data_IF_622112227682
#
_entry.id   IF_622112227682
#
_cell.length_a   1.000
_cell.length_b   1.000
_cell.length_c   1.000
_cell.angle_alpha   90.00
_cell.angle_beta   90.00
_cell.angle_gamma   90.00
#
_symmetry.space_group_name_H-M   'P 1'
#
loop_
_entity.id
_entity.type
_entity.pdbx_description
1 polymer ?
#
# COMPACT_ATOMS: atom_id res chain seq x y z
N UNK A 1 -12.22 -37.86 8.39
CA UNK A 1 -13.56 -37.62 7.57
C UNK A 1 -13.23 -36.48 6.36
N UNK A 2 -14.09 -36.71 4.90
CA UNK A 2 -14.09 -35.95 3.35
C UNK A 2 -15.23 -34.76 4.61
N UNK A 3 -14.70 -33.22 4.56
CA UNK A 3 -15.20 -31.91 5.00
C UNK A 3 -15.88 -32.02 3.73
N UNK A 4 -17.15 -31.59 3.37
CA UNK A 4 -17.77 -31.02 2.33
C UNK A 4 -18.22 -29.88 2.32
N UNK A 5 -17.98 -29.22 2.14
CA UNK A 5 -18.35 -27.88 1.83
C UNK A 5 -19.28 -27.14 0.68
N UNK A 6 -19.99 -26.03 1.41
CA UNK A 6 -21.54 -25.90 0.69
C UNK A 6 -20.74 -25.38 -0.43
N UNK A 7 -21.82 -25.58 -1.75
CA UNK A 7 -21.28 -24.88 -3.18
C UNK A 7 -20.73 -23.70 -3.14
N UNK A 8 -21.48 -22.80 -2.79
CA UNK A 8 -21.02 -21.38 -2.68
C UNK A 8 -19.89 -21.26 -2.22
N UNK A 9 -19.55 -22.13 -1.15
CA UNK A 9 -18.21 -21.97 0.05
C UNK A 9 -16.98 -22.33 -1.40
N UNK A 10 -17.25 -23.35 -2.25
CA UNK A 10 -16.45 -23.67 -3.40
C UNK A 10 -16.25 -23.21 -4.57
N UNK A 11 -17.37 -22.63 -5.03
CA UNK A 11 -17.35 -21.34 -6.15
C UNK A 11 -16.52 -20.14 -6.00
N UNK A 12 -16.21 -19.65 -3.90
CA UNK A 12 -15.98 -18.36 -3.72
C UNK A 12 -14.20 -19.09 -3.67
N UNK A 13 -13.89 -20.18 -3.21
CA UNK A 13 -12.69 -20.88 -2.97
C UNK A 13 -12.31 -20.84 -4.91
N UNK A 14 -12.69 -21.13 -5.69
CA UNK A 14 -12.17 -21.47 -7.03
C UNK A 14 -11.80 -19.74 -7.29
N UNK A 15 -13.06 -18.97 -6.91
CA UNK A 15 -12.61 -17.48 -7.45
C UNK A 15 -11.53 -16.72 -6.65
N UNK A 16 -11.00 -17.24 -5.19
CA UNK A 16 -9.82 -17.02 -4.71
C UNK A 16 -8.37 -17.45 -4.97
N UNK A 17 -8.62 -18.54 -5.79
CA UNK A 17 -7.88 -18.78 -6.73
C UNK A 17 -7.51 -18.56 -8.05
N UNK A 18 -8.81 -18.34 -8.64
CA UNK A 18 -8.68 -17.49 -10.28
C UNK A 18 -8.49 -16.08 -10.44
N UNK A 19 -9.08 -15.81 -9.35
CA UNK A 19 -9.20 -14.15 -9.45
C UNK A 19 -8.35 -13.44 -8.39
N UNK A 20 -8.37 -14.03 -7.36
CA UNK A 20 -7.82 -13.06 -5.63
C UNK A 20 -6.88 -13.14 -5.90
N UNK A 21 -6.50 -14.36 -6.19
CA UNK A 21 -4.52 -14.43 -5.88
C UNK A 21 -4.07 -13.67 -7.20
N UNK A 22 -4.65 -13.93 -8.32
CA UNK A 22 -4.08 -13.39 -9.92
C UNK A 22 -3.79 -11.67 -9.80
N UNK A 23 -4.89 -11.46 -8.87
CA UNK A 23 -4.66 -9.98 -8.62
C UNK A 23 -3.56 -9.34 -7.56
N UNK A 24 -3.71 -10.08 -6.35
CA UNK A 24 -2.78 -10.36 -5.10
C UNK A 24 -0.97 -10.43 -5.77
N UNK A 25 -0.84 -11.14 -7.36
CA UNK A 25 0.07 -11.07 -7.82
C UNK A 25 0.42 -10.37 -9.18
N UNK A 26 -0.10 -9.10 -9.68
CA UNK A 26 -0.14 -8.07 -10.19
C UNK A 26 1.21 -7.92 -10.64
N UNK A 27 1.71 -7.23 -9.52
CA UNK A 27 3.42 -6.85 -9.79
C UNK A 27 4.30 -8.14 -9.16
N UNK A 28 4.31 -9.00 -8.08
CA UNK A 28 5.42 -9.88 -7.56
C UNK A 28 4.82 -10.53 -7.00
N UNK A 29 4.84 -12.42 -7.24
CA UNK A 29 4.50 -13.41 -6.86
C UNK A 29 4.93 -13.52 -5.32
N UNK A 30 3.87 -13.57 -4.14
CA UNK A 30 4.53 -14.35 -2.89
C UNK A 30 3.95 -15.72 -2.62
N UNK A 31 4.97 -16.07 -2.08
CA UNK A 31 4.40 -17.97 -1.54
C UNK A 31 3.74 -18.12 -0.40
N UNK A 32 3.15 -16.87 0.27
CA UNK A 32 2.74 -17.09 1.50
C UNK A 32 1.35 -17.35 1.00
N UNK A 33 0.56 -17.16 0.14
CA UNK A 33 -0.47 -17.08 -0.53
C UNK A 33 -0.96 -18.22 -0.55
N UNK A 34 -0.08 -18.90 -1.41
CA UNK A 34 -0.03 -19.82 -2.13
C UNK A 34 0.27 -21.46 -1.58
N UNK A 35 1.06 -21.74 -0.84
CA UNK A 35 1.98 -22.33 0.17
C UNK A 35 1.24 -22.30 1.49
N UNK A 36 1.46 -20.96 1.75
CA UNK A 36 0.75 -21.37 3.56
C UNK A 36 -0.41 -21.26 3.59
N UNK A 37 -1.24 -20.10 3.23
CA UNK A 37 -2.25 -19.96 3.70
C UNK A 37 -3.39 -20.56 3.04
N UNK A 38 -3.28 -21.12 1.40
CA UNK A 38 -4.15 -22.02 0.90
C UNK A 38 -4.08 -23.24 2.17
N UNK A 39 -3.04 -23.94 2.23
CA UNK A 39 -2.77 -25.56 3.51
C UNK A 39 -3.36 -25.17 4.30
N UNK A 40 -2.62 -23.86 4.96
CA UNK A 40 -3.85 -23.42 6.64
C UNK A 40 -5.16 -23.73 6.38
N UNK A 41 -5.75 -22.79 5.31
CA UNK A 41 -7.29 -22.83 4.99
C UNK A 41 -8.06 -24.22 5.28
N UNK A 42 -6.96 -25.17 4.45
CA UNK A 42 -7.32 -26.95 4.82
C UNK A 42 -7.69 -27.54 5.84
N UNK A 43 -7.02 -26.86 6.77
CA UNK A 43 -6.48 -27.55 8.47
C UNK A 43 -7.57 -26.70 9.29
N UNK A 44 -7.98 -25.29 9.08
CA UNK A 44 -8.18 -24.87 10.22
C UNK A 44 -9.48 -24.01 9.29
N UNK A 45 -10.65 -24.25 10.17
CA UNK A 45 -12.05 -23.71 9.78
C UNK A 45 -12.14 -22.40 9.95
N UNK A 46 -11.63 -21.73 10.76
CA UNK A 46 -11.32 -20.19 10.95
C UNK A 46 -10.78 -19.87 10.04
N UNK A 47 -9.66 -20.15 9.41
CA UNK A 47 -9.25 -19.67 8.15
C UNK A 47 -9.56 -19.77 6.68
N UNK A 48 -9.92 -20.83 6.89
CA UNK A 48 -10.92 -21.58 5.34
C UNK A 48 -12.59 -19.94 5.13
N UNK A 49 -13.27 -20.32 6.52
CA UNK A 49 -14.34 -18.76 6.21
C UNK A 49 -13.18 -17.46 6.19
N UNK A 50 -12.17 -17.00 6.55
CA UNK A 50 -11.64 -15.62 6.38
C UNK A 50 -11.33 -15.98 4.75
N UNK A 51 -10.65 -16.41 4.03
CA UNK A 51 -10.48 -16.83 2.57
C UNK A 51 -11.90 -16.74 1.70
N UNK A 52 -12.68 -17.07 2.26
CA UNK A 52 -14.33 -17.32 1.67
C UNK A 52 -14.65 -16.04 2.06
N UNK A 53 -14.43 -15.10 2.38
CA UNK A 53 -14.85 -13.62 2.54
C UNK A 53 -14.19 -12.79 1.87
N UNK A 54 -12.74 -12.85 2.15
CA UNK A 54 -11.77 -12.24 1.27
C UNK A 54 -12.21 -12.52 -0.04
N UNK A 55 -12.80 -13.48 -0.31
CA UNK A 55 -13.12 -13.54 -2.02
C UNK A 55 -14.06 -13.27 -2.78
N UNK A 56 -15.18 -13.45 -1.25
CA UNK A 56 -16.65 -12.78 -1.39
C UNK A 56 -16.48 -10.84 -1.88
N UNK A 57 -15.77 -10.76 -0.71
CA UNK A 57 -15.57 -8.89 -0.57
C UNK A 57 -14.66 -8.31 -2.42
N UNK A 58 -13.28 -9.12 -2.65
CA UNK A 58 -12.99 -9.02 -3.82
C UNK A 58 -13.83 -8.94 -4.93
N UNK A 59 -14.31 -9.94 -5.28
CA UNK A 59 -15.39 -10.16 -6.12
C UNK A 59 -16.60 -8.90 -6.05
N UNK A 60 -17.07 -8.61 -4.98
CA UNK A 60 -17.70 -7.87 -5.09
C UNK A 60 -17.56 -6.41 -5.07
N UNK A 61 -16.45 -6.13 -4.35
CA UNK A 61 -15.06 -4.84 -5.07
C UNK A 61 -14.87 -4.78 -6.61
N UNK A 62 -15.01 -5.72 -7.41
CA UNK A 62 -14.40 -5.74 -8.83
C UNK A 62 -15.75 -5.52 -9.42
N UNK A 63 -16.66 -6.12 -8.98
CA UNK A 63 -18.22 -6.26 -9.58
C UNK A 63 -18.65 -4.64 -9.63
N UNK A 64 -18.58 -3.71 -8.32
CA UNK A 64 -19.35 -2.45 -7.90
C UNK A 64 -18.35 -1.09 -7.27
N UNK A 65 -16.95 -1.47 -7.14
CA UNK A 65 -16.06 -0.31 -6.47
C UNK A 65 -16.75 -0.75 -5.00
N UNK A 66 -16.67 0.71 -4.29
CA UNK A 66 -16.69 0.99 -2.76
C UNK A 66 -18.47 1.26 -2.91
N UNK A 67 -19.15 1.75 -3.80
CA UNK A 67 -20.36 2.14 -4.44
C UNK A 67 -21.20 0.82 -4.54
N UNK A 68 -21.15 -0.22 -4.57
CA UNK A 68 -22.05 -0.93 -4.24
C UNK A 68 -23.30 -1.26 -3.54
N UNK A 69 -24.46 -2.13 -4.32
CA UNK A 69 -25.37 -2.33 -3.42
C UNK A 69 -25.18 -2.82 -2.11
N UNK A 70 -25.53 -2.05 -0.93
CA UNK A 70 -25.47 -2.64 0.16
C UNK A 70 -25.86 -4.22 1.07
N UNK A 71 -26.59 -4.88 -0.20
CA UNK A 71 -26.63 -6.23 0.13
C UNK A 71 -25.94 -7.04 -0.11
N UNK A 72 -24.78 -6.83 -1.13
CA UNK A 72 -23.96 -7.99 -1.81
C UNK A 72 -23.19 -8.62 -0.85
N UNK A 73 -22.47 -7.81 0.19
CA UNK A 73 -22.03 -8.13 0.95
C UNK A 73 -22.53 -9.02 2.02
N UNK A 74 -23.68 -9.51 2.42
CA UNK A 74 -24.63 -10.59 3.10
C UNK A 74 -23.49 -11.64 3.63
N UNK A 75 -23.08 -12.60 2.08
CA UNK A 75 -22.51 -13.83 1.88
C UNK A 75 -21.35 -13.66 3.13
N UNK A 76 -19.97 -12.56 2.80
CA UNK A 76 -18.82 -12.31 3.37
C UNK A 76 -19.35 -11.99 4.12
N UNK A 77 -20.07 -11.26 4.82
CA UNK A 77 -19.90 -10.91 6.23
C UNK A 77 -20.24 -12.12 6.95
N UNK A 78 -21.26 -12.88 7.01
CA UNK A 78 -21.44 -14.04 7.37
C UNK A 78 -20.18 -15.18 7.46
N UNK A 79 -19.43 -15.37 6.14
CA UNK A 79 -18.48 -15.84 6.36
C UNK A 79 -17.16 -15.09 7.40
N UNK A 80 -17.32 -14.02 7.48
CA UNK A 80 -16.23 -13.24 8.26
C UNK A 80 -16.20 -13.14 9.82
N UNK A 81 -17.71 -13.57 10.17
CA UNK A 81 -18.54 -13.46 10.98
C UNK A 81 -18.03 -14.94 11.78
N UNK A 82 -17.57 -16.23 11.19
CA UNK A 82 -17.89 -17.23 11.24
C UNK A 82 -16.13 -17.73 11.45
N UNK A 83 -15.26 -17.04 10.66
CA UNK A 83 -14.22 -17.21 10.91
C UNK A 83 -13.46 -16.02 12.38
N UNK A 84 -13.81 -15.03 12.16
CA UNK A 84 -13.77 -14.39 13.93
C UNK A 84 -14.04 -15.53 14.73
N UNK A 85 -15.00 -15.92 14.90
CA UNK A 85 -15.74 -16.60 16.42
C UNK A 85 -14.79 -18.54 16.13
N UNK A 86 -14.25 -18.71 15.07
CA UNK A 86 -13.13 -20.09 15.25
C UNK A 86 -11.77 -19.36 15.42
N UNK A 87 -11.69 -18.27 15.02
CA UNK A 87 -10.16 -17.79 15.71
C UNK A 87 -10.51 -17.37 17.55
N UNK A 88 -11.80 -16.54 17.72
CA UNK A 88 -11.93 -16.43 19.37
C UNK A 88 -11.81 -17.85 19.76
N UNK A 89 -12.09 -19.02 19.40
CA UNK A 89 -12.31 -20.49 20.00
C UNK A 89 -10.74 -21.03 20.15
N UNK A 90 -9.78 -20.34 19.30
CA UNK A 90 -8.20 -20.92 19.18
C UNK A 90 -7.96 -20.62 20.30
N UNK A 91 -7.19 -20.92 20.88
CA UNK A 91 -5.78 -20.95 22.32
C UNK A 91 -4.53 -20.00 21.97
N UNK A 92 -4.48 -18.97 22.28
CA UNK A 92 -3.42 -18.18 22.45
C UNK A 92 -1.84 -18.61 22.58
N UNK A 93 -1.53 -19.52 21.86
CA UNK A 93 -0.41 -20.29 22.48
C UNK A 93 0.89 -20.00 20.78
N UNK A 94 2.11 -20.54 21.42
CA UNK A 94 3.48 -20.81 20.24
C UNK A 94 2.24 -21.97 19.34
N UNK A 95 1.45 -22.64 19.58
CA UNK A 95 1.57 -24.21 18.89
C UNK A 95 0.49 -23.19 17.58
N UNK A 96 -0.97 -21.82 18.18
CA UNK A 96 -1.61 -21.87 17.07
C UNK A 96 -1.20 -20.41 16.54
N UNK A 97 0.11 -20.17 17.31
CA UNK A 97 0.70 -18.22 16.62
C UNK A 97 0.62 -18.58 15.14
N UNK A 98 0.66 -19.11 14.12
CA UNK A 98 0.84 -19.24 12.59
C UNK A 98 -0.63 -18.63 12.32
N UNK A 99 -1.44 -19.66 13.08
CA UNK A 99 -3.14 -19.48 12.67
C UNK A 99 -3.70 -17.99 12.80
N UNK A 100 -3.37 -17.77 14.04
CA UNK A 100 -3.80 -16.45 14.23
C UNK A 100 -2.83 -15.06 13.73
N UNK A 101 -1.40 -14.98 13.10
CA UNK A 101 -1.13 -14.58 12.18
C UNK A 101 -1.75 -14.19 10.85
N UNK A 102 -1.21 -15.53 10.22
CA UNK A 102 -2.73 -15.71 9.16
C UNK A 102 -3.91 -14.79 8.93
N UNK A 103 -4.81 -15.59 10.25
CA UNK A 103 -5.96 -13.99 10.21
C UNK A 103 -5.29 -13.08 10.14
N UNK A 104 -4.66 -12.44 11.14
CA UNK A 104 -4.57 -11.04 10.79
C UNK A 104 -4.34 -10.75 9.44
N UNK A 105 -3.50 -11.25 8.83
CA UNK A 105 -3.04 -10.71 7.56
C UNK A 105 -4.58 -11.17 6.55
N UNK A 106 -5.49 -11.70 6.61
CA UNK A 106 -6.73 -12.00 6.11
C UNK A 106 -7.46 -10.93 6.30
N UNK A 107 -7.75 -10.69 7.46
CA UNK A 107 -8.59 -9.47 7.93
C UNK A 107 -8.00 -8.33 7.65
N UNK A 108 -6.92 -8.14 7.36
CA UNK A 108 -6.49 -6.80 7.02
C UNK A 108 -6.50 -6.63 5.47
N UNK A 109 -6.78 -7.82 4.89
CA UNK A 109 -7.03 -7.67 3.24
C UNK A 109 -8.84 -7.10 3.18
N UNK A 110 -9.75 -8.12 4.09
CA UNK A 110 -10.70 -7.75 4.35
C UNK A 110 -10.85 -6.53 4.45
N UNK A 111 -10.60 -5.85 5.46
CA UNK A 111 -10.63 -4.68 6.47
C UNK A 111 -10.08 -3.35 5.60
N UNK A 112 -9.45 -3.61 4.32
CA UNK A 112 -9.02 -2.85 3.32
C UNK A 112 -10.45 -2.82 2.06
N UNK A 113 -10.41 -3.76 1.92
CA UNK A 113 -11.98 -4.07 0.70
C UNK A 113 -13.04 -3.64 1.53
N UNK A 114 -12.96 -3.07 2.47
CA UNK A 114 -14.50 -2.71 3.32
C UNK A 114 -13.98 -1.40 3.81
N UNK A 115 -13.09 -0.69 3.32
CA UNK A 115 -12.62 0.92 3.77
C UNK A 115 -12.44 1.47 5.24
N UNK A 116 -12.19 0.06 6.18
CA UNK A 116 -12.18 0.33 7.79
C UNK A 116 -10.32 0.31 7.98
N UNK A 117 -10.46 1.69 7.45
CA UNK A 117 -8.64 2.05 7.86
C UNK A 117 -8.40 1.40 9.57
N UNK A 118 -9.56 2.40 10.43
CA UNK A 118 -9.37 1.81 11.84
C UNK A 118 -8.65 0.54 12.25
N UNK A 119 -9.44 0.10 11.76
CA UNK A 119 -9.23 -1.55 11.78
C UNK A 119 -8.07 -2.43 11.89
N UNK A 120 -7.80 -2.24 10.42
CA UNK A 120 -6.60 -1.63 9.36
C UNK A 120 -5.25 -2.04 10.15
N UNK A 121 -5.25 -0.82 11.19
CA UNK A 121 -4.13 -0.51 11.93
C UNK A 121 -4.22 -1.31 13.13
N UNK A 122 -5.25 -1.87 13.74
CA UNK A 122 -5.57 -2.57 15.12
C UNK A 122 -4.80 -4.21 14.28
N UNK A 123 -5.58 -4.68 13.80
CA UNK A 123 -4.82 -5.59 13.18
C UNK A 123 -3.64 -5.83 12.89
N UNK A 124 -2.55 -4.50 12.38
CA UNK A 124 -1.26 -4.84 11.99
C UNK A 124 -0.45 -4.72 13.43
N UNK A 125 -0.89 -3.78 14.61
CA UNK A 125 -0.64 -3.86 15.72
C UNK A 125 -0.25 -5.25 16.15
N UNK A 126 -1.68 -6.07 16.12
CA UNK A 126 -2.03 -7.15 16.64
C UNK A 126 -1.23 -8.22 16.14
N UNK A 127 -0.92 -8.30 14.59
CA UNK A 127 -0.40 -9.26 13.88
C UNK A 127 1.34 -8.92 14.37
N UNK A 128 1.87 -7.55 14.85
CA UNK A 128 3.04 -7.65 14.77
C UNK A 128 3.72 -7.95 15.95
N UNK A 129 2.96 -7.82 16.46
CA UNK A 129 3.26 -8.27 18.55
C UNK A 129 3.04 -9.75 18.86
N UNK A 130 2.34 -10.49 17.61
CA UNK A 130 2.17 -11.96 17.40
C UNK A 130 3.66 -12.29 17.15
N UNK A 131 4.35 -11.85 15.88
CA UNK A 131 5.43 -11.63 15.44
C UNK A 131 6.88 -11.65 16.03
N UNK A 132 6.57 -10.14 17.01
CA UNK A 132 7.54 -9.80 18.24
C UNK A 132 7.69 -10.83 19.25
N UNK A 133 6.39 -11.75 19.83
CA UNK A 133 6.47 -12.88 21.35
C UNK A 133 6.92 -14.12 20.77
N UNK A 134 7.00 -14.23 18.89
CA UNK A 134 7.24 -15.68 18.45
C UNK A 134 8.85 -15.34 18.01
N UNK A 135 9.05 -14.82 17.81
CA UNK A 135 10.80 -13.81 17.68
C UNK A 135 11.47 -14.14 19.00
N UNK A 136 11.21 -13.91 19.93
CA UNK A 136 11.23 -13.51 21.46
C UNK A 136 11.85 -15.04 21.69
N UNK A 137 10.77 -16.07 21.72
CA UNK A 137 10.71 -17.04 22.11
C UNK A 137 11.72 -17.93 21.02
N UNK A 138 11.89 -17.64 19.90
CA UNK A 138 13.11 -18.40 19.23
C UNK A 138 14.03 -17.96 19.52
N UNK A 139 14.51 -16.75 20.04
CA UNK A 139 15.87 -16.38 20.34
C UNK A 139 16.10 -17.10 21.93
N UNK A 140 15.01 -17.55 22.74
CA UNK A 140 15.69 -18.12 23.86
C UNK A 140 15.86 -19.51 23.99
N UNK A 141 15.10 -20.04 22.78
CA UNK A 141 14.89 -21.67 22.54
C UNK A 141 16.25 -22.23 21.82
N UNK A 142 17.26 -21.35 22.00
CA UNK A 142 18.39 -22.30 20.74
C UNK A 142 19.34 -22.57 21.47
N UNK A 143 18.88 -24.11 22.08
CA UNK A 143 19.79 -25.00 22.44
C UNK A 143 19.62 -26.67 21.50
N UNK A 144 18.74 -26.75 21.08
CA UNK A 144 17.99 -27.84 20.50
C UNK A 144 17.63 -28.06 18.81
N UNK A 145 18.47 -28.98 18.35
CA UNK A 145 18.31 -29.13 16.56
C UNK A 145 16.70 -28.94 16.33
N UNK A 146 17.03 -28.48 14.74
CA UNK A 146 16.19 -27.59 13.56
C UNK A 146 15.25 -28.85 13.16
N UNK A 147 14.57 -29.60 13.10
CA UNK A 147 13.67 -30.17 11.64
C UNK A 147 12.97 -29.65 11.26
N UNK A 148 12.50 -30.15 10.02
CA UNK A 148 12.16 -29.97 8.85
C UNK A 148 10.46 -29.04 8.66
N UNK A 149 10.21 -29.15 9.97
CA UNK A 149 8.41 -28.50 10.02
C UNK A 149 8.97 -27.03 10.96
N UNK A 150 10.11 -27.03 11.76
CA UNK A 150 10.46 -25.65 11.84
C UNK A 150 10.96 -24.49 10.99
N UNK A 151 11.68 -25.31 9.85
CA UNK A 151 11.44 -24.14 8.68
C UNK A 151 10.88 -23.81 7.83
N UNK A 152 9.61 -24.85 7.59
CA UNK A 152 8.45 -24.15 7.18
C UNK A 152 7.44 -23.04 7.87
N UNK A 153 7.31 -23.61 9.17
CA UNK A 153 6.91 -22.15 10.34
C UNK A 153 7.87 -20.85 10.38
N UNK A 154 9.28 -21.34 10.48
CA UNK A 154 9.58 -19.86 10.00
C UNK A 154 9.77 -19.34 8.70
N UNK A 155 9.50 -20.02 7.65
CA UNK A 155 9.21 -19.09 6.77
C UNK A 155 8.21 -18.42 6.33
N UNK A 156 7.04 -18.85 6.89
CA UNK A 156 5.67 -18.10 6.80
C UNK A 156 5.77 -16.67 7.67
N UNK A 157 6.44 -17.08 9.11
CA UNK A 157 6.51 -15.95 9.93
C UNK A 157 7.85 -14.98 9.24
N UNK A 158 8.34 -15.54 8.56
CA UNK A 158 9.46 -14.26 7.56
C UNK A 158 8.91 -13.68 6.67
N UNK A 159 7.66 -14.46 5.97
CA UNK A 159 6.65 -13.76 4.80
C UNK A 159 5.74 -13.15 5.78
N UNK A 160 5.00 -13.51 6.77
CA UNK A 160 4.56 -12.53 7.44
C UNK A 160 4.80 -11.22 8.00
N UNK A 161 6.36 -11.24 8.36
CA UNK A 161 7.19 -10.09 8.51
C UNK A 161 7.32 -9.07 7.65
N UNK A 162 7.40 -9.13 6.37
CA UNK A 162 7.84 -8.48 5.15
C UNK A 162 6.28 -7.86 4.65
N UNK A 163 5.22 -8.96 4.98
CA UNK A 163 3.96 -8.26 4.60
C UNK A 163 3.13 -7.42 5.22
N UNK A 164 3.50 -7.30 6.77
CA UNK A 164 2.80 -6.80 8.16
C UNK A 164 4.03 -5.19 7.96
N UNK A 165 5.49 -5.61 7.43
CA UNK A 165 5.71 -4.26 7.84
C UNK A 165 6.01 -3.34 6.16
N UNK A 166 5.58 -4.01 5.19
CA UNK A 166 4.83 -3.31 3.79
C UNK A 166 3.63 -2.90 4.30
N UNK A 167 2.45 -2.94 4.65
CA UNK A 167 1.43 -2.53 5.25
C UNK A 167 1.91 -1.42 6.06
N UNK A 168 2.69 -1.65 7.19
CA UNK A 168 2.59 -0.32 7.67
C UNK A 168 3.52 0.55 7.88
N UNK A 169 4.53 0.66 6.32
CA UNK A 169 4.72 1.26 5.62
C UNK A 169 3.94 2.39 4.76
N UNK A 170 2.90 1.37 4.32
CA UNK A 170 2.10 1.77 3.21
C UNK A 170 0.66 2.67 4.51
N UNK A 171 0.69 2.21 5.71
CA UNK A 171 -0.57 3.03 6.39
C UNK A 171 0.04 4.29 7.29
N UNK A 172 1.85 4.16 7.40
CA UNK A 172 2.36 5.55 7.80
C UNK A 172 2.11 6.53 6.75
N UNK A 173 2.46 6.13 5.67
CA UNK A 173 2.67 7.15 4.46
C UNK A 173 1.34 7.70 4.01
N UNK A 174 0.56 7.02 4.74
CA UNK A 174 -1.03 7.63 4.19
C UNK A 174 -1.57 8.34 5.40
N UNK A 175 -1.91 8.09 6.67
CA UNK A 175 -2.37 8.37 8.18
C UNK A 175 -1.69 8.46 9.03
N UNK A 176 -0.24 9.36 8.26
CA UNK A 176 0.51 9.69 9.64
C UNK A 176 0.15 10.42 10.72
N UNK A 177 0.50 10.22 12.14
CA UNK A 177 0.44 10.78 13.06
C UNK A 177 -1.25 10.41 13.32
N UNK A 178 -2.02 9.74 13.20
CA UNK A 178 -3.06 9.29 13.39
C UNK A 178 -3.16 8.17 14.31
N UNK A 179 -1.98 7.08 14.42
CA UNK A 179 -2.15 6.25 15.55
C UNK A 179 -0.92 6.32 16.32
N UNK A 180 -0.56 6.12 17.60
CA UNK A 180 0.83 6.49 18.34
C UNK A 180 1.20 4.86 18.58
N UNK A 181 0.70 3.89 17.99
CA UNK A 181 1.14 2.79 18.23
C UNK A 181 1.77 2.24 16.60
N UNK A 182 1.07 2.69 15.57
CA UNK A 182 1.90 2.96 14.46
C UNK A 182 3.19 3.11 14.01
N UNK A 183 3.10 4.12 14.63
CA UNK A 183 4.56 4.75 14.85
C UNK A 183 5.33 4.22 15.72
N UNK A 184 5.47 3.51 16.84
CA UNK A 184 5.92 2.96 17.87
C UNK A 184 6.07 1.53 16.78
N UNK A 185 5.05 1.08 15.73
CA UNK A 185 5.79 -0.21 15.25
C UNK A 185 6.85 0.08 14.25
N UNK A 186 6.39 1.51 13.77
CA UNK A 186 7.58 1.69 12.42
C UNK A 186 8.99 1.79 12.93
N UNK A 187 8.78 2.57 14.54
CA UNK A 187 10.16 2.66 14.42
C UNK A 187 10.92 1.61 14.89
N UNK A 188 10.14 0.27 15.67
CA UNK A 188 10.85 -1.22 16.30
C UNK A 188 11.07 -1.64 14.59
N UNK A 189 10.50 -1.55 13.77
CA UNK A 189 10.45 -2.14 11.85
C UNK A 189 11.94 -1.32 11.38
N UNK A 190 12.40 -0.46 11.90
CA UNK A 190 13.59 0.43 11.52
C UNK A 190 14.59 0.52 12.33
N UNK A 191 14.70 0.04 13.49
CA UNK A 191 15.89 -0.13 14.72
C UNK A 191 16.09 -1.40 14.40
N UNK A 192 15.23 -2.84 14.26
CA UNK A 192 16.04 -3.87 13.91
C UNK A 192 17.13 -4.19 13.04
N UNK A 193 17.99 -4.76 12.96
CA UNK A 193 19.85 -4.90 12.75
C UNK A 193 19.42 -5.27 10.97
N UNK A 194 18.48 -6.21 10.18
CA UNK A 194 18.23 -6.56 8.96
C UNK A 194 18.04 -5.16 8.42
N UNK A 195 17.73 -3.37 8.97
CA UNK A 195 17.38 -2.92 7.99
C UNK A 195 18.45 -1.85 7.84
N UNK A 196 19.15 -1.57 8.83
CA UNK A 196 20.10 -1.01 8.98
C UNK A 196 21.86 -1.43 8.02
N UNK A 197 21.59 -1.82 7.00
CA UNK A 197 22.65 -2.06 5.79
C UNK A 197 23.70 -1.91 6.37
N UNK A 198 24.48 -2.45 6.63
CA UNK A 198 25.83 -2.20 6.94
C UNK A 198 26.94 -2.26 6.08
N UNK A 199 25.98 -3.42 4.85
CA UNK A 199 26.99 -3.63 3.46
C UNK A 199 25.74 -3.36 2.62
N UNK A 200 26.18 -3.35 1.03
CA UNK A 200 25.24 -3.35 0.11
C UNK A 200 24.51 -4.47 0.21
N UNK A 201 23.39 -4.26 -0.20
CA UNK A 201 22.33 -5.52 0.19
C UNK A 201 22.59 -6.37 -1.37
N UNK A 202 21.87 -7.60 -1.75
CA UNK A 202 21.76 -8.58 -3.03
C UNK A 202 20.65 -9.01 -2.87
N UNK A 203 19.73 -9.14 -3.94
CA UNK A 203 18.17 -9.35 -4.10
C UNK A 203 18.08 -10.51 -5.25
N UNK A 204 17.83 -11.17 -4.45
CA UNK A 204 17.40 -12.61 -5.80
C UNK A 204 16.16 -12.43 -6.22
N UNK A 205 15.13 -11.53 -5.50
CA UNK A 205 13.50 -11.61 -6.18
C UNK A 205 13.23 -9.92 -6.29
N UNK A 206 12.39 -9.60 -6.97
CA UNK A 206 11.45 -8.13 -7.29
C UNK A 206 11.00 -8.18 -5.06
N UNK A 207 10.40 -9.11 -4.86
CA UNK A 207 9.93 -8.54 -3.56
C UNK A 207 10.95 -8.21 -2.71
N UNK A 208 12.00 -8.54 -2.40
CA UNK A 208 13.81 -8.41 -1.56
C UNK A 208 13.72 -6.73 -2.01
N UNK A 209 14.11 -6.64 -3.30
CA UNK A 209 13.81 -4.98 -3.87
C UNK A 209 13.32 -4.44 -3.40
N UNK A 210 11.91 -4.48 -3.31
CA UNK A 210 10.82 -3.63 -3.22
C UNK A 210 10.51 -3.24 -1.37
N UNK A 211 10.93 -4.34 -0.71
CA UNK A 211 10.85 -4.51 0.46
C UNK A 211 11.73 -3.53 1.10
N UNK A 212 13.10 -3.56 0.72
CA UNK A 212 14.28 -2.91 0.58
C UNK A 212 13.71 -0.88 0.71
N UNK A 213 13.42 -1.31 -0.95
CA UNK A 213 13.18 0.88 -1.39
C UNK A 213 12.25 0.90 -0.55
N UNK A 214 10.74 0.06 -0.05
CA UNK A 214 9.70 0.91 0.85
C UNK A 214 10.59 1.34 1.99
N UNK A 215 11.44 0.29 2.84
CA UNK A 215 12.45 0.93 4.17
C UNK A 215 13.02 1.65 4.34
N UNK A 216 13.71 1.98 2.78
CA UNK A 216 14.37 3.50 2.19
C UNK A 216 13.55 4.99 2.39
N UNK A 217 12.37 4.39 2.03
CA UNK A 217 11.53 5.56 1.70
C UNK A 217 10.63 5.92 3.33
N UNK A 218 10.28 4.68 4.47
CA UNK A 218 9.92 5.03 5.71
C UNK A 218 11.17 5.43 6.56
N UNK A 219 12.19 5.37 6.54
CA UNK A 219 13.43 5.87 6.64
C UNK A 219 13.63 7.33 6.42
N UNK A 220 13.51 7.89 5.30
CA UNK A 220 13.30 9.17 5.02
C UNK A 220 11.93 9.56 5.52
N UNK A 221 11.29 9.12 5.82
CA UNK A 221 10.05 9.93 6.48
C UNK A 221 10.04 9.85 7.58
N UNK A 222 10.38 9.16 8.42
CA UNK A 222 10.97 8.98 9.98
C UNK A 222 12.07 9.84 10.37
N UNK A 223 13.19 9.85 9.77
CA UNK A 223 14.38 10.72 9.41
C UNK A 223 14.56 12.49 9.24
N UNK A 224 13.57 12.63 8.50
CA UNK A 224 13.24 13.75 7.76
C UNK A 224 12.37 14.86 9.23
N UNK A 225 12.46 14.35 10.43
CA UNK A 225 11.90 14.85 12.04
C UNK A 225 13.17 14.80 12.67
N UNK A 226 14.22 14.08 12.45
CA UNK A 226 15.49 14.13 13.31
C UNK A 226 16.90 13.96 12.85
N UNK A 227 17.19 13.66 11.49
CA UNK A 227 18.18 14.18 10.31
C UNK A 227 19.08 13.91 9.16
N UNK A 228 20.15 14.05 8.63
CA UNK A 228 20.77 13.63 7.56
C UNK A 228 20.37 12.25 7.60
N UNK A 229 19.86 11.50 6.89
CA UNK A 229 19.80 9.67 7.40
C UNK A 229 21.34 9.08 6.19
N UNK A 230 21.40 7.90 6.10
CA UNK A 230 22.20 7.34 5.01
C UNK A 230 20.92 6.82 4.02
N UNK A 231 20.07 7.44 4.00
CA UNK A 231 19.02 7.63 2.79
C UNK A 231 19.87 7.30 1.51
N UNK A 232 20.19 9.12 1.26
CA UNK A 232 20.89 8.86 0.18
C UNK A 232 22.23 8.05 -0.34
N UNK A 233 22.99 7.84 0.94
CA UNK A 233 24.04 6.28 0.18
C UNK A 233 23.41 4.96 0.10
N UNK A 234 22.57 4.86 0.86
CA UNK A 234 21.50 3.64 0.62
C UNK A 234 21.05 3.69 -0.09
N UNK A 235 20.23 4.56 -0.92
CA UNK A 235 19.52 3.99 -2.48
C UNK A 235 20.60 3.97 -3.51
N UNK A 236 21.68 4.76 -3.16
CA UNK A 236 23.05 4.38 -4.40
C UNK A 236 23.31 3.03 -4.26
N UNK A 237 23.83 2.48 -2.94
CA UNK A 237 23.66 1.22 -2.98
C UNK A 237 22.58 -0.41 -3.33
N UNK A 238 21.24 0.02 -2.91
CA UNK A 238 20.07 -0.05 -3.79
C UNK A 238 20.37 0.08 -5.31
N UNK A 239 20.52 1.27 -5.85
CA UNK A 239 20.55 1.25 -7.37
C UNK A 239 21.37 0.44 -7.96
N UNK A 240 22.72 0.34 -7.50
CA UNK A 240 23.69 -1.07 -7.83
C UNK A 240 23.07 -1.83 -7.59
N UNK A 241 22.86 -2.24 -6.44
CA UNK A 241 22.38 -3.67 -6.33
C UNK A 241 21.27 -4.26 -7.44
N UNK A 242 20.22 -3.39 -7.76
CA UNK A 242 19.01 -3.41 -8.40
C UNK A 242 19.65 -3.28 -10.28
N UNK A 243 20.66 -3.05 -10.43
CA UNK A 243 21.08 -3.09 -11.75
C UNK A 243 21.60 -4.28 -12.00
N UNK A 244 22.76 -4.38 -11.20
CA UNK A 244 23.38 -6.41 -10.51
C UNK A 244 22.23 -7.08 -11.05
N UNK A 245 21.51 -7.22 -10.21
CA UNK A 245 20.17 -7.98 -10.44
C UNK A 245 19.22 -7.78 -11.49
N UNK A 246 19.38 -7.03 -12.25
CA UNK A 246 18.04 -6.62 -13.26
C UNK A 246 19.44 -7.49 -14.50
N UNK A 247 20.73 -7.56 -14.58
CA UNK A 247 21.05 -7.72 -15.77
C UNK A 247 21.30 -9.73 -15.46
N UNK A 248 20.56 -10.12 -14.03
CA UNK A 248 20.49 -11.49 -13.92
C UNK A 248 18.97 -11.61 -14.01
N UNK A 249 18.09 -11.00 -13.64
CA UNK A 249 16.76 -11.50 -13.80
C UNK A 249 16.26 -11.18 -15.64
N UNK A 250 17.52 -10.62 -16.47
CA UNK A 250 17.04 -10.44 -18.04
C UNK A 250 16.07 -11.62 -18.49
N UNK A 251 16.86 -12.85 -18.26
CA UNK A 251 15.49 -14.15 -18.14
C UNK A 251 14.35 -13.85 -18.62
N UNK A 252 13.83 -13.65 -17.29
CA UNK A 252 12.60 -13.32 -16.57
C UNK A 252 11.79 -11.93 -17.12
N UNK A 253 12.45 -11.27 -17.77
CA UNK A 253 11.61 -10.09 -18.91
C UNK A 253 10.79 -10.43 -19.51
N UNK A 254 10.09 -11.78 -19.81
CA UNK A 254 10.07 -11.66 -21.39
C UNK A 254 8.29 -11.80 -20.34
N UNK A 255 7.94 -12.18 -19.73
CA UNK A 255 6.64 -11.98 -18.63
C UNK A 255 6.07 -10.62 -18.61
N UNK A 256 5.12 -10.34 -18.73
CA UNK A 256 4.53 -8.99 -18.53
C UNK A 256 4.46 -8.94 -17.00
N UNK A 257 4.43 -9.51 -16.21
CA UNK A 257 4.48 -9.59 -14.66
C UNK A 257 5.88 -8.79 -14.23
N UNK A 258 7.07 -9.44 -14.73
CA UNK A 258 8.40 -8.95 -14.88
C UNK A 258 8.99 -7.27 -15.25
N UNK A 259 8.01 -7.15 -16.23
CA UNK A 259 8.31 -5.96 -16.88
C UNK A 259 7.11 -4.49 -16.11
N UNK A 260 6.18 -5.23 -15.59
CA UNK A 260 5.49 -4.14 -14.60
C UNK A 260 5.85 -3.64 -13.32
N UNK A 261 6.93 -5.10 -12.62
CA UNK A 261 7.26 -5.15 -11.60
C UNK A 261 8.47 -4.35 -11.67
N UNK A 262 9.63 -4.28 -12.21
CA UNK A 262 10.67 -3.30 -12.66
C UNK A 262 10.15 -2.29 -13.53
N UNK A 263 9.10 -2.13 -14.00
CA UNK A 263 8.82 -0.09 -14.13
C UNK A 263 8.14 0.30 -12.79
N UNK A 264 6.95 -0.59 -11.65
CA UNK A 264 6.95 -0.63 -10.56
C UNK A 264 8.47 0.49 -9.94
N UNK A 265 9.31 -0.24 -9.62
CA UNK A 265 10.22 -0.43 -9.08
C UNK A 265 11.24 0.69 -9.29
N UNK A 266 11.22 1.01 -10.85
CA UNK A 266 11.94 1.91 -11.37
C UNK A 266 11.51 3.78 -10.71
N UNK A 267 9.77 3.60 -10.93
CA UNK A 267 9.22 4.48 -10.87
C UNK A 267 9.30 5.15 -9.04
N UNK A 268 9.29 4.04 -8.35
CA UNK A 268 9.70 3.88 -6.96
C UNK A 268 10.85 4.71 -6.32
N UNK A 269 12.16 4.19 -7.07
CA UNK A 269 13.33 4.70 -6.58
C UNK A 269 13.51 6.15 -7.11
N UNK A 270 12.66 6.82 -8.29
CA UNK A 270 12.60 8.11 -8.60
C UNK A 270 12.23 8.52 -8.33
N UNK A 271 10.99 8.39 -7.04
CA UNK A 271 10.26 8.93 -6.44
C UNK A 271 11.10 9.52 -5.41
N UNK A 272 11.57 8.34 -4.36
CA UNK A 272 12.35 8.37 -3.20
C UNK A 272 13.77 9.26 -3.50
N UNK A 273 14.24 8.85 -4.72
CA UNK A 273 15.57 10.20 -5.13
C UNK A 273 15.29 11.35 -5.11
N UNK A 274 13.96 12.21 -5.26
CA UNK A 274 13.66 13.04 -5.10
C UNK A 274 12.71 13.83 -4.13
N UNK A 275 12.83 12.68 -3.48
CA UNK A 275 11.96 13.25 -1.99
C UNK A 275 13.61 13.39 -1.38
N UNK A 276 14.32 12.55 -1.20
CA UNK A 276 15.87 12.26 -0.57
C UNK A 276 16.89 14.16 -1.00
N UNK A 277 16.62 14.37 -2.60
CA UNK A 277 16.90 15.38 -2.59
C UNK A 277 16.50 16.91 -2.10
N UNK A 278 15.59 16.76 -1.87
CA UNK A 278 14.11 17.67 -1.59
C UNK A 278 14.55 17.94 -0.08
N UNK A 279 14.29 16.78 0.86
CA UNK A 279 14.43 17.10 2.11
C UNK A 279 16.15 16.59 2.18
N UNK A 280 16.92 17.20 1.67
CA UNK A 280 18.33 16.79 1.82
C UNK A 280 19.26 18.08 2.94
N UNK A 281 18.52 18.64 4.00
CA UNK A 281 18.94 19.65 4.82
C UNK A 281 18.75 19.16 6.13
N UNK A 282 19.09 19.88 7.21
CA UNK A 282 19.44 19.38 8.63
C UNK A 282 17.64 18.67 8.93
N UNK A 283 17.61 18.25 9.98
CA UNK A 283 16.60 17.89 10.66
C UNK A 283 15.59 18.87 10.89
N UNK A 284 14.40 18.56 10.59
CA UNK A 284 13.53 19.90 11.40
C UNK A 284 13.47 21.28 10.49
N UNK A 285 14.40 21.11 9.65
CA UNK A 285 14.08 22.20 8.05
C UNK A 285 13.10 21.83 7.41
N UNK A 286 12.14 23.37 7.25
CA UNK A 286 10.87 23.23 6.94
C UNK A 286 11.04 22.80 5.15
N UNK A 287 10.55 22.19 4.68
CA UNK A 287 10.10 21.82 3.15
C UNK A 287 10.40 23.48 2.33
N UNK A 288 10.82 23.64 1.52
CA UNK A 288 11.01 24.45 0.44
C UNK A 288 9.85 23.75 -0.85
N UNK A 289 8.77 23.96 -0.91
CA UNK A 289 8.31 23.68 -2.02
C UNK A 289 8.36 24.10 -3.11
N UNK A 290 9.79 25.31 -3.39
CA UNK A 290 10.26 25.44 -4.69
C UNK A 290 10.85 24.32 -5.30
N UNK A 291 11.31 23.94 -4.14
CA UNK A 291 12.56 22.38 -4.47
C UNK A 291 12.07 21.18 -5.43
N UNK A 292 10.49 21.06 -5.67
CA UNK A 292 10.15 19.92 -6.02
C UNK A 292 9.91 20.45 -8.01
N UNK A 293 10.17 21.68 -8.04
CA UNK A 293 10.77 22.43 -9.56
C UNK A 293 11.72 22.18 -10.27
N UNK A 294 12.68 21.90 -9.47
CA UNK A 294 14.17 21.59 -10.37
C UNK A 294 13.74 19.82 -10.81
N UNK A 295 12.63 19.38 -10.46
CA UNK A 295 12.58 17.36 -10.63
C UNK A 295 11.60 17.37 -11.93
N UNK A 296 10.99 18.45 -12.73
CA UNK A 296 10.27 18.09 -13.52
C UNK A 296 10.68 16.82 -14.99
N UNK A 297 11.69 17.02 -15.05
CA UNK A 297 12.24 15.48 -15.75
C UNK A 297 12.17 14.51 -15.50
N UNK A 298 12.19 14.42 -14.44
CA UNK A 298 12.28 13.02 -13.50
C UNK A 298 11.04 12.80 -13.10
N UNK A 299 9.78 13.52 -12.83
CA UNK A 299 8.49 13.49 -12.46
C UNK A 299 8.09 12.97 -14.33
N UNK A 300 8.42 13.61 -15.08
CA UNK A 300 8.19 12.80 -16.76
C UNK A 300 8.82 11.68 -17.12
N UNK A 301 9.87 11.27 -16.56
CA UNK A 301 10.24 9.67 -16.52
C UNK A 301 8.91 8.92 -15.56
N UNK A 302 8.90 8.99 -14.35
CA UNK A 302 8.20 8.76 -13.71
C UNK A 302 6.91 8.41 -14.21
N UNK A 303 6.20 9.13 -14.80
CA UNK A 303 4.96 9.18 -15.75
C UNK A 303 5.24 8.04 -16.68
N UNK A 304 6.51 8.00 -17.48
CA UNK A 304 6.42 6.60 -18.46
C UNK A 304 6.17 5.19 -17.83
N UNK A 305 7.25 5.54 -16.18
CA UNK A 305 7.04 4.39 -15.57
C UNK A 305 5.89 3.47 -15.06
N UNK A 306 5.02 4.67 -15.21
CA UNK A 306 3.50 4.50 -14.59
C UNK A 306 2.81 4.21 -15.39
N UNK A 307 2.82 4.82 -16.90
CA UNK A 307 2.35 4.25 -17.89
C UNK A 307 2.88 2.75 -18.33
N UNK A 308 3.85 2.49 -17.83
CA UNK A 308 4.53 0.68 -18.56
C UNK A 308 4.19 -0.18 -17.12
N UNK A 309 3.88 0.48 -15.89
CA UNK A 309 3.52 -0.79 -14.76
C UNK A 309 2.01 -0.87 -14.76
N UNK A 310 1.22 0.39 -15.38
CA UNK A 310 -0.27 0.06 -15.74
C UNK A 310 -0.52 -1.00 -17.10
N UNK A 311 0.29 -1.18 -18.07
CA UNK A 311 0.12 -1.15 -19.26
C UNK A 311 -1.10 -0.27 -20.15
N UNK A 312 -0.50 1.10 -20.14
CA UNK A 312 -1.39 2.12 -20.83
C UNK A 312 -0.79 2.41 -22.07
N UNK A 313 0.27 2.24 -22.40
CA UNK A 313 1.38 2.09 -23.32
C UNK A 313 0.82 1.35 -24.12
N UNK A 314 0.66 -0.08 -24.21
CA UNK A 314 -0.30 -0.89 -25.42
C UNK A 314 -1.16 -0.58 -25.69
N UNK A 315 -2.20 0.19 -25.08
CA UNK A 315 -3.42 0.69 -25.59
C UNK A 315 -3.78 1.44 -26.35
N UNK A 316 -2.47 2.09 -27.08
CA UNK A 316 -2.83 3.08 -27.96
C UNK A 316 -2.02 3.01 -29.69
N UNK A 317 -2.24 1.09 -29.76
CA UNK A 317 -1.36 1.32 -30.95
C UNK A 317 -2.12 0.44 -31.94
N UNK A 318 -3.17 0.01 -31.60
CA UNK A 318 -4.31 -0.86 -32.30
C UNK A 318 -5.93 -0.92 -32.14
N UNK A 319 -6.99 0.02 -31.55
CA UNK A 319 -8.08 -0.13 -31.17
C UNK A 319 -8.19 1.14 -30.69
N UNK A 320 -8.06 2.52 -31.90
CA UNK A 320 -8.98 3.84 -32.03
C UNK A 320 -10.25 3.97 -31.98
N UNK A 321 -10.60 2.73 -32.10
CA UNK A 321 -12.02 2.94 -32.42
C UNK A 321 -13.10 1.92 -30.97
N UNK A 322 -12.65 2.27 -29.76
CA UNK A 322 -13.15 1.81 -28.84
C UNK A 322 -13.23 2.51 -27.65
N UNK A 323 -13.97 3.53 -27.39
CA UNK A 323 -14.31 4.02 -26.48
C UNK A 323 -13.66 3.79 -25.40
N UNK A 324 -12.69 4.71 -24.34
CA UNK A 324 -12.09 4.16 -23.18
C UNK A 324 -13.31 3.49 -22.00
N UNK A 325 -12.71 2.31 -22.08
CA UNK A 325 -13.72 1.47 -21.61
C UNK A 325 -12.92 1.34 -20.21
N UNK A 326 -13.28 1.77 -19.08
CA UNK A 326 -12.86 2.17 -17.53
C UNK A 326 -12.31 0.85 -17.58
N UNK A 327 -11.21 0.20 -17.62
CA UNK A 327 -10.41 -1.04 -16.67
C UNK A 327 -11.57 -1.07 -15.25
N UNK A 328 -11.72 -2.45 -15.46
CA UNK A 328 -12.33 -2.80 -13.75
C UNK A 328 -11.33 -2.57 -12.64
N UNK A 329 -12.20 -2.36 -11.15
CA UNK A 329 -11.74 -2.31 -10.20
C UNK A 329 -9.94 -3.15 -10.34
N UNK A 330 -9.11 -2.75 -9.65
CA UNK A 330 -7.88 -3.83 -9.07
C UNK A 330 -7.82 -3.50 -7.65
N UNK A 331 -7.44 -4.72 -7.07
CA UNK A 331 -7.25 -4.46 -5.50
C UNK A 331 -6.09 -5.67 -5.77
N UNK A 332 -5.08 -5.38 -4.90
CA UNK A 332 -3.69 -6.07 -4.25
C UNK A 332 -2.98 -5.07 -3.15
N UNK A 333 -2.28 -6.02 -2.56
CA UNK A 333 -1.68 -5.54 -1.13
C UNK A 333 0.39 -5.29 -1.60
N UNK A 334 0.24 -4.90 -2.69
CA UNK A 334 1.86 -4.19 -2.82
C UNK A 334 1.44 -2.91 -3.06
N UNK A 335 2.65 -2.08 -2.84
CA UNK A 335 2.26 -0.69 -3.16
C UNK A 335 2.83 -0.39 -4.33
N UNK A 336 1.90 -0.32 -5.19
CA UNK A 336 1.70 0.47 -6.53
C UNK A 336 2.20 1.62 -7.00
N UNK A 337 1.51 2.00 -7.81
CA UNK A 337 1.59 3.70 -8.34
C UNK A 337 0.87 4.72 -7.67
N UNK A 338 -0.47 4.42 -7.59
CA UNK A 338 -1.09 5.36 -6.61
C UNK A 338 -0.14 6.61 -5.49
N UNK A 339 0.24 6.04 -5.12
CA UNK A 339 1.40 6.31 -3.65
C UNK A 339 2.01 7.94 -4.41
N UNK A 340 2.77 7.78 -5.42
CA UNK A 340 3.94 8.26 -6.61
C UNK A 340 3.23 9.06 -7.04
N UNK A 341 1.70 8.69 -7.96
CA UNK A 341 0.92 9.40 -8.91
C UNK A 341 0.18 10.38 -8.02
N UNK A 342 0.02 9.88 -6.57
CA UNK A 342 -0.13 11.26 -5.52
C UNK A 342 0.41 12.35 -5.25
N UNK A 343 1.78 11.69 -4.92
CA UNK A 343 3.16 12.82 -4.74
C UNK A 343 2.88 13.86 -6.12
N UNK A 344 2.75 13.04 -7.00
CA UNK A 344 3.26 14.00 -8.52
C UNK A 344 2.10 14.90 -8.87
N UNK A 345 0.77 14.88 -8.29
CA UNK A 345 -0.05 15.56 -8.52
C UNK A 345 -0.29 16.63 -7.57
N UNK A 346 0.18 16.74 -6.38
CA UNK A 346 0.28 17.82 -5.25
C UNK A 346 1.70 19.02 -5.38
N UNK A 347 2.63 17.38 -5.39
CA UNK A 347 4.35 18.14 -5.90
C UNK A 347 4.74 18.50 -6.96
N UNK A 348 4.38 18.50 -7.93
CA UNK A 348 4.77 18.40 -9.45
C UNK A 348 3.86 19.85 -9.90
N UNK A 349 4.62 20.97 -9.82
CA UNK A 349 3.42 22.23 -10.55
C UNK A 349 3.33 22.38 -11.95
N UNK A 350 4.04 21.14 -12.71
CA UNK A 350 3.67 21.34 -14.33
C UNK A 350 2.35 20.69 -14.63
N UNK A 351 1.94 21.72 -15.29
CA UNK A 351 0.19 21.83 -15.50
C UNK A 351 -0.37 20.09 -16.45
N UNK A 352 1.31 19.78 -17.46
CA UNK A 352 0.93 18.64 -18.69
C UNK A 352 1.18 17.30 -17.58
N UNK A 353 2.13 17.31 -17.11
CA UNK A 353 2.51 16.14 -15.71
C UNK A 353 1.42 16.08 -15.05
N UNK A 354 0.92 16.98 -14.31
CA UNK A 354 -0.24 16.63 -13.28
C UNK A 354 -1.43 16.01 -14.16
N UNK A 355 -2.01 16.62 -15.36
CA UNK A 355 -3.28 16.50 -16.10
C UNK A 355 -2.75 15.07 -16.64
N UNK A 356 -1.66 13.97 -17.26
CA UNK A 356 -1.31 12.77 -17.15
C UNK A 356 -1.44 11.90 -16.15
N UNK A 357 -1.01 12.25 -14.94
CA UNK A 357 -1.02 11.86 -14.00
C UNK A 357 -2.67 11.51 -13.13
N UNK A 358 -2.92 12.20 -13.43
CA UNK A 358 -4.68 12.33 -13.01
C UNK A 358 -5.07 11.53 -14.05
N UNK A 359 -5.28 11.46 -15.49
CA UNK A 359 -5.78 10.61 -16.02
C UNK A 359 -4.90 9.18 -16.06
N UNK A 360 -4.15 8.74 -15.78
CA UNK A 360 -3.50 7.34 -15.21
C UNK A 360 -4.18 7.36 -14.02
N UNK A 361 -4.52 7.74 -12.74
CA UNK A 361 -5.56 7.16 -11.73
C UNK A 361 -6.92 7.45 -12.19
N UNK A 362 -7.19 7.69 -12.90
CA UNK A 362 -8.76 7.93 -13.21
C UNK A 362 -9.38 6.63 -14.19
N UNK A 363 -8.42 5.96 -14.99
CA UNK A 363 -8.50 4.86 -15.87
C UNK A 363 -8.78 3.92 -15.07
N UNK A 364 -8.49 3.28 -14.03
CA UNK A 364 -8.99 2.09 -13.21
C UNK A 364 -9.28 2.81 -11.55
N UNK A 365 -10.19 2.44 -11.14
CA UNK A 365 -10.11 1.92 -9.20
C UNK A 365 -9.38 1.12 -9.19
N UNK A 366 -7.90 1.22 -8.25
CA UNK A 366 -7.12 0.83 -7.23
C UNK A 366 -7.23 1.31 -6.04
N UNK A 367 -6.66 -0.23 -5.55
CA UNK A 367 -7.23 0.04 -3.88
C UNK A 367 -5.21 -1.22 -3.87
N UNK A 368 -4.33 -0.03 -3.45
CA UNK A 368 -2.84 -0.51 -3.53
C UNK A 368 -2.90 -0.74 -1.71
N UNK A 369 -3.20 -1.80 -1.18
CA UNK A 369 -2.92 -2.29 0.28
C UNK A 369 -4.17 -0.97 0.82
N UNK A 370 -3.74 0.01 1.66
CA UNK A 370 -3.86 0.91 2.62
C UNK A 370 -4.91 2.14 1.31
N UNK A 371 -4.14 1.94 0.36
CA UNK A 371 -4.33 3.30 -0.54
C UNK A 371 -5.29 3.56 -1.81
N UNK A 372 -6.47 3.62 -1.29
CA UNK A 372 -7.64 3.89 -2.51
C UNK A 372 -7.53 5.20 -3.37
N UNK A 373 -7.17 4.67 -4.81
CA UNK A 373 -6.94 6.12 -5.67
C UNK A 373 -7.88 6.92 -5.76
N UNK A 374 -9.06 6.22 -5.33
CA UNK A 374 -9.93 7.74 -5.97
C UNK A 374 -10.22 8.69 -4.65
N UNK A 375 -9.72 8.02 -3.34
CA UNK A 375 -9.67 8.79 -2.42
C UNK A 375 -8.60 9.99 -1.84
N UNK A 376 -8.07 9.39 -2.18
CA UNK A 376 -5.99 10.12 -2.72
C UNK A 376 -6.41 10.92 -3.95
N UNK A 377 -6.93 10.41 -5.08
CA UNK A 377 -6.95 11.62 -6.11
C UNK A 377 -7.67 12.81 -5.85
N UNK A 378 -8.73 12.98 -5.36
CA UNK A 378 -10.10 13.52 -4.60
C UNK A 378 -8.94 14.93 -3.98
N UNK A 379 -8.31 14.24 -2.50
CA UNK A 379 -6.91 14.84 -2.00
C UNK A 379 -6.39 16.02 -2.62
N UNK A 380 -5.89 15.05 -3.55
CA UNK A 380 -4.66 15.72 -4.25
C UNK A 380 -5.39 16.75 -5.23
N UNK A 381 -6.13 16.31 -5.73
CA UNK A 381 -6.96 17.90 -6.80
C UNK A 381 -7.29 19.10 -5.81
N UNK A 382 -7.71 18.40 -4.82
CA UNK A 382 -8.39 19.47 -3.90
C UNK A 382 -6.96 20.31 -3.31
N UNK A 383 -5.33 20.05 -3.44
CA UNK A 383 -4.20 20.57 -3.21
C UNK A 383 -3.90 21.11 -4.09
N UNK A 384 -3.95 20.64 -5.57
CA UNK A 384 -3.91 21.36 -6.76
C UNK A 384 -5.14 22.55 -6.93
N UNK A 385 -6.27 22.52 -6.67
CA UNK A 385 -7.70 23.58 -6.74
C UNK A 385 -6.72 24.67 -5.32
N UNK A 386 -6.07 23.83 -4.40
CA UNK A 386 -5.79 25.69 -3.27
C UNK A 386 -4.86 26.03 -4.00
N UNK A 387 -3.85 26.15 -4.75
CA UNK A 387 -2.51 26.18 -5.24
C UNK A 387 -2.81 27.08 -6.51
N UNK A 388 -3.95 26.68 -7.39
CA UNK A 388 -3.89 27.42 -8.25
C UNK A 388 -4.92 28.59 -8.07
N UNK A 389 -6.07 28.21 -7.24
CA UNK A 389 -6.81 29.30 -6.90
C UNK A 389 -7.78 30.09 -8.07
N UNK A 390 -8.33 29.10 -8.95
CA UNK A 390 -9.33 29.33 -10.08
C UNK A 390 -8.22 30.08 -10.72
N UNK A 391 -7.04 29.58 -10.91
CA UNK A 391 -5.94 30.05 -11.84
C UNK A 391 -6.00 28.72 -13.46
N UNK A 392 -5.70 28.76 -14.25
CA UNK A 392 -5.03 27.63 -15.12
C UNK A 392 -3.66 28.39 -15.47
N UNK A 393 -2.71 27.90 -14.48
CA UNK A 393 -1.11 28.16 -14.47
C UNK A 393 -0.54 27.38 -16.04
N UNK A 394 0.23 27.77 -16.68
CA UNK A 394 0.86 27.37 -17.80
C UNK A 394 2.19 26.48 -17.74
N UNK A 395 3.11 27.10 -16.69
CA UNK A 395 3.84 26.67 -15.88
C UNK A 395 4.02 27.30 -14.51
N UNK A 396 5.15 26.30 -13.56
CA UNK A 396 5.36 26.00 -11.81
C UNK A 396 5.53 27.88 -11.69
N UNK A 397 5.83 28.55 -12.55
CA UNK A 397 6.18 29.69 -12.40
C UNK A 397 5.12 30.99 -11.81
N UNK A 398 4.03 30.30 -12.61
CA UNK A 398 2.92 31.29 -11.95
C UNK A 398 1.94 31.23 -10.49
N UNK A 399 2.99 29.77 -9.57
CA UNK A 399 2.20 29.18 -8.76
C UNK A 399 2.77 29.96 -7.34
N UNK A 400 3.12 31.08 -7.12
CA UNK A 400 3.84 31.46 -6.11
C UNK A 400 4.18 30.43 -4.37
N UNK A 401 5.27 30.64 -4.31
CA UNK A 401 5.71 29.93 -3.09
C UNK A 401 4.89 29.42 -1.83
N UNK A 402 4.15 31.25 -1.42
CA UNK A 402 3.08 31.28 -0.77
C UNK A 402 1.92 30.23 -0.77
N UNK A 403 1.27 30.14 -2.18
CA UNK A 403 0.23 29.55 -2.82
C UNK A 403 0.20 28.26 -2.51
N UNK A 404 1.56 27.52 -2.00
CA UNK A 404 1.99 26.05 -2.35
C UNK A 404 1.25 25.44 -1.45
N UNK A 405 0.78 23.97 -1.73
CA UNK A 405 0.04 23.01 -0.37
C UNK A 405 2.14 22.60 0.01
N UNK A 406 2.11 22.80 1.18
CA UNK A 406 3.48 22.05 1.80
C UNK A 406 3.43 20.62 2.44
N UNK A 407 2.31 20.61 3.08
CA UNK A 407 1.84 19.16 3.72
C UNK A 407 0.36 18.95 3.95
N UNK A 408 0.25 17.28 3.74
CA UNK A 408 -1.55 17.24 3.44
C UNK A 408 -1.09 16.47 4.97
N UNK A 409 -2.12 16.42 5.90
CA UNK A 409 -2.39 15.46 6.87
C UNK A 409 -4.12 14.88 6.77
N UNK A 410 -4.11 13.77 7.47
CA UNK A 410 -5.58 13.38 7.91
C UNK A 410 -5.59 12.89 9.13
N UNK A 411 -6.33 13.29 9.40
CA UNK A 411 -6.76 13.12 10.93
C UNK A 411 -8.22 12.28 11.44
N UNK A 412 -8.50 11.74 12.03
CA UNK A 412 -9.72 11.19 12.81
C UNK A 412 -10.73 12.44 13.18
N UNK A 413 -11.95 12.63 12.87
CA UNK A 413 -12.82 13.43 13.95
C UNK A 413 -12.85 13.14 14.93
N UNK A 414 -12.88 14.31 16.26
CA UNK A 414 -12.40 14.05 17.47
C UNK A 414 -13.89 13.57 18.06
N UNK A 415 -14.20 12.46 18.85
CA UNK A 415 -15.28 11.62 19.74
C UNK A 415 -16.05 12.67 20.19
N UNK A 416 -17.16 13.03 19.74
CA UNK A 416 -18.60 14.15 19.90
C UNK A 416 -19.37 14.93 19.06
N UNK A 417 -18.25 15.05 17.50
CA UNK A 417 -19.19 15.39 16.56
C UNK A 417 -19.62 14.10 15.67
N UNK A 418 -19.83 13.33 15.88
CA UNK A 418 -20.26 12.60 15.44
C UNK A 418 -21.93 12.58 14.61
N UNK A 419 -21.83 13.05 13.44
CA UNK A 419 -23.31 12.64 12.99
C UNK A 419 -23.78 10.75 12.69
N UNK A 420 -24.73 10.67 13.02
CA UNK A 420 -24.86 8.95 13.31
C UNK A 420 -25.13 8.52 12.17
N UNK A 421 -25.29 9.53 11.16
CA UNK A 421 -25.10 8.89 9.96
C UNK A 421 -23.70 8.44 9.04
N UNK A 422 -22.62 9.03 9.79
CA UNK A 422 -22.12 8.64 9.21
C UNK A 422 -20.67 8.04 10.00
N UNK A 423 -20.29 6.61 10.61
CA UNK A 423 -19.36 6.34 11.51
C UNK A 423 -17.92 6.30 12.25
N UNK A 424 -17.19 6.87 10.71
CA UNK A 424 -16.10 7.40 10.17
C UNK A 424 -15.63 9.09 9.54
N UNK A 425 -15.70 9.78 9.71
CA UNK A 425 -15.54 11.03 9.13
C UNK A 425 -13.99 11.17 9.83
N UNK A 426 -13.22 11.69 8.70
CA UNK A 426 -11.65 12.48 8.36
C UNK A 426 -11.69 13.87 8.26
N UNK A 427 -11.36 14.16 8.77
CA UNK A 427 -10.51 16.08 8.16
C UNK A 427 -9.14 15.79 7.29
N UNK A 428 -9.05 16.57 6.37
CA UNK A 428 -7.90 16.72 5.93
C UNK A 428 -7.57 17.95 5.89
N UNK A 429 -6.31 18.16 6.24
CA UNK A 429 -5.53 19.51 6.10
C UNK A 429 -4.58 19.48 5.38
N UNK A 430 -4.79 21.08 4.63
CA UNK A 430 -3.34 21.63 3.76
C UNK A 430 -3.13 22.30 4.65
N UNK A 431 -1.07 22.48 4.73
CA UNK A 431 -0.58 23.76 4.94
C UNK A 431 -0.46 24.10 3.77
N UNK A 432 -0.20 25.61 3.77
CA UNK A 432 -0.48 26.91 2.94
C UNK A 432 0.01 28.10 3.87
N UNK A 433 1.06 28.49 3.37
CA UNK A 433 1.67 29.85 3.83
C UNK A 433 2.38 29.23 5.92
N UNK A 434 2.65 28.05 5.90
CA UNK A 434 2.52 27.62 7.70
C UNK A 434 1.21 27.59 7.89
N UNK A 435 0.21 27.69 7.85
CA UNK A 435 -0.75 27.42 8.14
C UNK A 435 -1.85 26.34 7.44
N UNK A 436 -2.29 25.79 9.03
CA UNK A 436 -3.61 24.55 8.01
C UNK A 436 -4.95 24.98 8.01
N UNK A 437 -5.26 24.86 6.67
CA UNK A 437 -6.53 24.75 6.36
C UNK A 437 -7.12 23.39 6.50
N UNK A 438 -8.32 23.24 7.23
CA UNK A 438 -8.71 22.27 7.45
C UNK A 438 -10.37 21.70 6.75
N UNK A 439 -10.63 20.24 6.01
CA UNK A 439 -11.86 20.42 5.75
C UNK A 439 -12.24 19.10 5.64
N UNK A 440 -13.84 18.68 6.09
CA UNK A 440 -14.27 17.55 6.06
C UNK A 440 -14.21 16.12 5.13
N UNK A 441 -13.56 15.02 4.65
CA UNK A 441 -13.54 14.16 3.83
C UNK A 441 -14.57 14.16 3.04
N UNK A 442 -15.71 13.88 3.87
CA UNK A 442 -17.20 13.66 2.96
C UNK A 442 -17.37 15.07 1.59
N UNK A 443 -16.55 16.61 2.58
CA UNK A 443 -16.87 17.44 1.38
C UNK A 443 -15.95 17.58 0.26
N UNK A 444 -15.43 16.99 0.17
CA UNK A 444 -14.01 16.94 -1.22
C UNK A 444 -14.62 15.39 -1.65
N UNK A 445 -14.92 14.68 -1.46
CA UNK A 445 -15.77 13.31 -2.40
C UNK A 445 -17.09 13.75 -2.85
N UNK A 446 -17.81 14.32 -2.20
CA UNK A 446 -18.98 14.77 -2.67
C UNK A 446 -19.29 15.73 -3.91
N UNK A 447 -18.67 16.93 -3.76
CA UNK A 447 -17.84 17.76 -4.51
C UNK A 447 -17.40 17.03 -6.25
N UNK A 448 -16.65 15.93 -6.23
CA UNK A 448 -16.42 15.16 -6.96
C UNK A 448 -17.65 14.87 -8.15
N UNK A 449 -18.48 14.25 -6.91
CA UNK A 449 -19.59 14.01 -8.19
C UNK A 449 -20.63 14.91 -8.86
N UNK A 450 -20.39 15.82 -8.10
CA UNK A 450 -21.24 17.28 -8.86
C UNK A 450 -20.24 17.61 -9.75
N UNK A 451 -18.94 17.43 -10.12
CA UNK A 451 -18.02 18.23 -11.15
C UNK A 451 -17.89 16.96 -12.45
N UNK A 452 -18.37 15.81 -12.22
CA UNK A 452 -18.93 14.75 -13.31
C UNK A 452 -20.27 14.99 -14.41
#
# INVERSE_FOLDING_TARGET
>A
MHVTYPPNEVRSFQYFQEKTLSQLFTFIHEDIWTSHIVQTANMDQGIWHSVIALSSFHENFVCHGYFGPQNHDRFALKQYNMSIQGILGSQRNSSNAHVHLISCILFVCIEVLRGRTSTVLQLLVTGYAILKEERMRSCCAHTESSGPSLTDRDALFAAADVFLSRIAAQAYMLVKGVDPNLATMVAEILDFEQFAWKERPTFHTLNQAQHALSNLRLELETYNQSGVGMVPLKLRWWVTAFEEFKKDYADQLTTQEGKRGLALLELQRLYVGVESTVFDGPPGTEEDPLRWDAHTDAFREMIRHAEAATDADTSSQHDAAVISTRKSPQFHMHTGVVPVLYGIIHKCRDPAIRRRAIALMTRSQRLEGVWDSQVVLAVAMRAMAAEEQGRTPTSSAEIPAAARVRRIAVLPVREGQHSQTTPKSYVVGYEIDKKWAWEQADNIMDRRASDR
#
